data_IF_079652977594
#
_entry.id   IF_079652977594
#
_cell.length_a   1.000
_cell.length_b   1.000
_cell.length_c   1.000
_cell.angle_alpha   90.00
_cell.angle_beta   90.00
_cell.angle_gamma   90.00
#
_symmetry.space_group_name_H-M   'P 1'
#
loop_
_entity.id
_entity.type
_entity.pdbx_description
1 polymer ?
#
# COMPACT_ATOMS: atom_id res chain seq x y z
N UNK A 1 -55.51 -17.18 8.88
CA UNK A 1 -54.76 -16.07 8.34
C UNK A 1 -53.34 -15.54 9.05
N UNK A 2 -52.64 -16.04 9.85
CA UNK A 2 -51.82 -16.32 10.89
C UNK A 2 -50.38 -16.95 9.87
N UNK A 3 -50.99 -18.34 9.28
CA UNK A 3 -50.05 -19.12 8.79
C UNK A 3 -49.77 -18.28 7.22
N UNK A 4 -50.42 -17.62 6.79
CA UNK A 4 -50.19 -17.25 5.02
C UNK A 4 -48.93 -15.74 5.88
N UNK A 5 -48.90 -15.05 6.78
CA UNK A 5 -48.39 -14.32 7.02
C UNK A 5 -46.89 -14.60 7.19
N UNK A 6 -46.67 -16.08 7.70
CA UNK A 6 -45.48 -16.72 7.98
C UNK A 6 -44.86 -17.09 6.52
N UNK A 7 -45.46 -17.20 6.04
CA UNK A 7 -45.22 -18.00 4.62
C UNK A 7 -44.89 -16.46 3.52
N UNK A 8 -45.23 -15.89 3.82
CA UNK A 8 -44.80 -14.56 3.06
C UNK A 8 -43.95 -14.02 3.57
N UNK A 9 -43.37 -13.78 4.74
CA UNK A 9 -42.22 -13.35 5.71
C UNK A 9 -40.70 -14.27 5.17
N UNK A 10 -41.39 -15.58 5.22
CA UNK A 10 -39.91 -16.44 4.80
C UNK A 10 -39.39 -16.49 3.53
N UNK A 11 -40.64 -15.99 2.38
CA UNK A 11 -40.23 -15.46 1.17
C UNK A 11 -39.81 -14.47 1.06
N UNK A 12 -39.87 -13.51 1.47
CA UNK A 12 -39.13 -12.49 1.75
C UNK A 12 -38.38 -12.75 1.93
N UNK A 13 -37.66 -13.18 3.47
CA UNK A 13 -36.05 -13.60 3.83
C UNK A 13 -35.29 -14.44 3.06
N UNK A 14 -36.18 -15.46 1.93
CA UNK A 14 -35.52 -15.89 1.36
C UNK A 14 -34.98 -15.13 -0.10
N UNK A 15 -35.87 -14.39 -0.86
CA UNK A 15 -35.63 -13.48 -1.47
C UNK A 15 -34.42 -12.45 -1.45
N UNK A 16 -34.02 -11.97 -0.10
CA UNK A 16 -33.18 -11.15 0.62
C UNK A 16 -31.62 -11.71 0.37
N UNK A 17 -31.74 -12.74 0.76
CA UNK A 17 -30.44 -13.68 0.83
C UNK A 17 -30.14 -14.09 -0.55
N UNK A 18 -30.78 -14.32 -1.63
CA UNK A 18 -30.88 -14.05 -2.78
C UNK A 18 -29.93 -13.35 -3.45
N UNK A 19 -30.40 -12.32 -3.24
CA UNK A 19 -30.52 -10.80 -3.82
C UNK A 19 -29.03 -10.35 -3.39
N UNK A 20 -28.59 -10.87 -2.09
CA UNK A 20 -26.83 -10.57 -2.02
C UNK A 20 -25.83 -11.12 -2.53
N UNK A 21 -25.78 -12.79 -2.95
CA UNK A 21 -24.89 -13.20 -3.40
C UNK A 21 -24.86 -12.91 -5.15
N UNK A 22 -25.67 -11.47 -5.67
CA UNK A 22 -25.44 -10.97 -6.87
C UNK A 22 -25.04 -9.20 -6.50
N UNK A 23 -24.75 -9.25 -5.51
CA UNK A 23 -23.40 -7.59 -5.38
C UNK A 23 -22.45 -7.41 -6.12
N UNK A 24 -22.39 -6.80 -6.77
CA UNK A 24 -20.78 -6.35 -7.61
C UNK A 24 -20.13 -6.61 -7.08
N UNK A 25 -18.96 -7.05 -6.83
CA UNK A 25 -17.34 -6.91 -5.84
C UNK A 25 -16.86 -5.91 -6.27
N UNK A 26 -17.05 -4.43 -5.54
CA UNK A 26 -16.45 -3.34 -6.06
C UNK A 26 -15.04 -3.83 -6.32
N UNK A 27 -14.69 -4.02 -7.42
CA UNK A 27 -13.11 -4.03 -8.03
C UNK A 27 -12.49 -2.76 -7.68
N UNK A 28 -11.43 -3.03 -6.99
CA UNK A 28 -10.30 -1.80 -5.96
C UNK A 28 -9.67 -1.36 -7.27
N UNK A 29 -9.14 -0.32 -7.74
CA UNK A 29 -8.97 0.08 -8.32
C UNK A 29 -7.38 0.08 -9.01
N UNK A 30 -6.90 -0.71 -9.87
CA UNK A 30 -5.35 -1.31 -10.11
C UNK A 30 -4.79 0.40 -9.70
N UNK A 31 -3.58 -0.22 -8.83
CA UNK A 31 -2.21 0.91 -9.13
C UNK A 31 -1.81 1.44 -10.70
N UNK A 32 -1.84 1.98 -10.74
CA UNK A 32 -1.06 2.89 -11.86
C UNK A 32 0.18 3.30 -11.68
N UNK A 33 1.13 3.81 -12.33
CA UNK A 33 2.06 4.20 -12.38
C UNK A 33 2.88 3.53 -11.83
N UNK A 34 3.21 1.92 -11.81
CA UNK A 34 4.26 1.72 -10.05
C UNK A 34 5.79 1.50 -11.85
N UNK A 35 6.81 1.94 -11.41
CA UNK A 35 8.00 1.41 -11.76
C UNK A 35 9.14 1.12 -11.13
N UNK A 36 8.88 0.69 -9.78
CA UNK A 36 10.11 -0.30 -8.98
C UNK A 36 9.14 -1.23 -8.69
N UNK A 37 7.62 -1.63 -7.84
CA UNK A 37 7.31 -2.06 -7.34
C UNK A 37 6.69 -3.28 -8.57
N UNK A 38 6.49 -4.54 -8.74
CA UNK A 38 5.73 -5.32 -9.48
C UNK A 38 4.34 -4.50 -10.24
N UNK A 39 4.35 -5.02 -11.06
CA UNK A 39 2.52 -4.72 -11.83
C UNK A 39 1.91 -5.17 -11.11
N UNK A 40 2.00 -6.73 -11.05
CA UNK A 40 0.89 -7.44 -10.50
C UNK A 40 0.60 -7.69 -9.04
N UNK A 41 1.00 -6.45 -8.25
CA UNK A 41 1.55 -6.83 -6.76
C UNK A 41 -0.04 -6.66 -6.07
N UNK A 42 -0.47 -6.98 -5.33
CA UNK A 42 -1.81 -7.18 -4.72
C UNK A 42 -1.91 -6.09 -4.05
N UNK A 43 -3.41 -5.63 -3.76
CA UNK A 43 -3.72 -4.00 -2.88
C UNK A 43 -3.55 -4.39 -1.79
N UNK A 44 -3.45 -5.35 -1.24
CA UNK A 44 -2.85 -5.46 0.11
C UNK A 44 -1.42 -5.25 0.97
N UNK A 45 -0.63 -5.81 -0.06
CA UNK A 45 1.03 -5.93 -0.34
C UNK A 45 1.55 -4.40 -0.70
N UNK A 46 0.52 -3.51 -1.75
CA UNK A 46 0.91 -2.39 -2.04
C UNK A 46 0.99 -1.79 -0.82
N UNK A 47 -0.43 -2.06 -0.15
CA UNK A 47 -0.78 -0.75 0.88
C UNK A 47 -0.07 -1.15 2.31
N UNK A 48 0.65 -2.33 2.34
CA UNK A 48 1.62 -2.25 3.53
C UNK A 48 3.02 -1.76 3.59
N UNK A 49 3.96 -2.43 1.70
CA UNK A 49 4.61 -1.68 1.32
C UNK A 49 4.41 0.27 1.95
N UNK A 50 3.87 0.59 1.48
CA UNK A 50 3.13 2.16 1.70
C UNK A 50 3.20 2.50 2.99
N UNK A 51 2.38 1.45 4.27
CA UNK A 51 2.34 2.12 5.34
C UNK A 51 4.02 1.71 5.83
N UNK A 52 4.62 0.53 5.75
CA UNK A 52 6.02 0.69 5.72
C UNK A 52 7.07 2.00 5.62
N UNK A 53 6.38 2.18 4.28
CA UNK A 53 7.09 3.88 4.13
C UNK A 53 7.00 4.94 5.02
N UNK A 54 5.76 5.15 5.13
CA UNK A 54 5.68 5.62 6.11
C UNK A 54 6.00 5.90 7.70
N UNK A 55 5.42 4.28 7.84
CA UNK A 55 6.37 4.02 9.54
C UNK A 55 7.85 4.61 9.57
N UNK A 56 8.92 4.27 8.33
CA UNK A 56 10.35 3.85 8.08
C UNK A 56 10.81 5.75 7.97
N UNK A 57 10.08 6.50 7.66
CA UNK A 57 10.40 8.27 7.60
C UNK A 57 9.52 8.81 8.56
N UNK A 58 8.53 8.57 8.92
CA UNK A 58 7.93 9.20 10.13
C UNK A 58 6.71 10.53 9.33
N UNK A 59 6.11 9.80 8.42
CA UNK A 59 5.90 10.73 7.18
C UNK A 59 3.94 9.96 6.99
N UNK A 60 3.51 11.10 6.24
CA UNK A 60 1.65 10.64 6.35
C UNK A 60 2.09 10.68 4.29
N UNK A 61 1.00 9.90 3.81
CA UNK A 61 1.22 10.26 1.93
C UNK A 61 1.32 11.13 1.31
N UNK A 62 0.64 12.35 2.09
CA UNK A 62 0.71 13.48 1.55
C UNK A 62 2.10 13.77 0.77
N UNK A 63 3.07 13.46 2.01
CA UNK A 63 4.43 13.93 1.74
C UNK A 63 5.26 13.54 0.55
N UNK A 64 4.78 12.31 -0.16
CA UNK A 64 5.33 11.78 -1.72
C UNK A 64 4.21 11.71 -2.81
N UNK A 65 2.99 11.64 -2.64
CA UNK A 65 1.53 11.55 -3.40
C UNK A 65 1.05 13.07 -3.16
N UNK A 66 0.56 13.64 -4.76
CA UNK A 66 0.04 14.87 -4.67
C UNK A 66 -1.48 14.88 -4.61
N UNK A 67 -1.74 15.81 -3.77
CA UNK A 67 -3.20 15.92 -4.32
C UNK A 67 -3.83 16.20 -5.49
N UNK A 68 -5.68 15.52 -5.69
CA UNK A 68 -5.76 15.58 -7.05
C UNK A 68 -6.59 17.33 -7.61
N UNK A 69 -5.80 17.35 -9.13
CA UNK A 69 -6.55 18.55 -9.50
C UNK A 69 -8.12 19.06 -9.53
N UNK A 70 -8.85 17.83 -8.83
CA UNK A 70 -10.08 17.92 -9.30
C UNK A 70 -10.53 18.19 -7.65
N UNK A 71 -9.98 17.30 -6.82
CA UNK A 71 -10.80 17.18 -5.64
C UNK A 71 -9.14 17.42 -4.55
N UNK A 72 -8.61 18.63 -3.91
CA UNK A 72 -7.48 18.89 -3.44
C UNK A 72 -7.48 17.63 -1.77
N UNK A 73 -8.82 17.78 -1.54
CA UNK A 73 -9.17 16.66 -0.52
C UNK A 73 -8.40 15.12 -0.44
N UNK A 74 -8.15 15.24 -1.60
CA UNK A 74 -7.93 13.78 -1.86
C UNK A 74 -6.61 13.51 -2.79
N UNK A 75 -5.97 12.58 -2.45
CA UNK A 75 -4.53 12.05 -2.98
C UNK A 75 -4.71 11.72 -4.88
N UNK A 76 -3.59 11.63 -5.29
CA UNK A 76 -3.68 11.49 -6.94
C UNK A 76 -2.34 10.37 -6.95
N UNK A 77 -2.34 9.36 -6.48
CA UNK A 77 -1.43 8.02 -5.67
C UNK A 77 -0.77 8.07 -7.37
N UNK A 78 -1.34 7.76 -8.84
CA UNK A 78 -0.65 7.62 -9.57
C UNK A 78 0.56 9.01 -10.17
N UNK A 79 0.04 9.81 -9.96
CA UNK A 79 0.75 11.32 -9.84
C UNK A 79 2.00 11.13 -9.55
N UNK A 80 2.84 11.82 -10.50
CA UNK A 80 4.21 12.17 -10.42
C UNK A 80 4.65 13.63 -10.29
N UNK A 81 3.92 14.54 -9.88
CA UNK A 81 3.75 15.85 -9.68
C UNK A 81 4.24 16.31 -8.83
N UNK A 82 4.50 16.00 -7.47
CA UNK A 82 5.41 15.86 -6.68
C UNK A 82 6.72 15.08 -6.28
N UNK A 83 8.11 15.79 -6.67
CA UNK A 83 8.93 15.25 -6.77
C UNK A 83 9.70 14.09 -5.94
N UNK A 84 9.32 14.45 -4.36
CA UNK A 84 9.52 13.16 -3.49
C UNK A 84 9.16 11.70 -4.20
N UNK A 85 8.62 11.60 -4.62
CA UNK A 85 7.80 10.24 -5.32
C UNK A 85 8.92 9.35 -6.20
N UNK A 86 9.77 10.30 -7.11
CA UNK A 86 10.68 10.06 -8.02
C UNK A 86 12.32 9.98 -6.82
N UNK A 87 12.08 10.72 -5.59
CA UNK A 87 13.42 10.44 -4.76
C UNK A 87 12.94 8.98 -4.21
N UNK A 88 11.69 9.17 -3.39
CA UNK A 88 11.65 7.96 -3.09
C UNK A 88 11.60 6.48 -4.04
N UNK A 89 11.58 6.74 -5.10
CA UNK A 89 11.61 5.63 -6.67
C UNK A 89 13.31 5.11 -6.23
N UNK A 90 13.63 6.14 -6.85
CA UNK A 90 15.28 6.20 -6.27
C UNK A 90 16.27 5.53 -5.01
N UNK A 91 15.48 6.03 -4.08
CA UNK A 91 15.97 4.95 -2.89
C UNK A 91 15.37 3.75 -2.57
N UNK A 92 14.26 3.03 -3.24
CA UNK A 92 14.19 1.73 -3.48
C UNK A 92 15.03 1.13 -4.11
N UNK A 93 15.26 1.60 -5.13
CA UNK A 93 16.29 0.94 -6.51
C UNK A 93 17.62 0.77 -5.28
N UNK A 94 18.24 1.80 -4.87
CA UNK A 94 19.22 2.27 -3.96
C UNK A 94 19.55 1.19 -3.26
N UNK A 95 18.39 0.86 -2.29
CA UNK A 95 18.24 -0.34 -1.31
C UNK A 95 18.48 -1.69 -1.54
N UNK A 96 17.74 -1.80 -2.75
CA UNK A 96 17.53 -3.03 -3.42
C UNK A 96 18.86 -3.58 -3.98
N UNK A 97 19.66 -2.48 -4.72
CA UNK A 97 20.82 -2.72 -5.02
C UNK A 97 22.12 -2.99 -3.76
N UNK A 98 21.83 -2.04 -2.37
CA UNK A 98 22.33 -2.56 -1.43
C UNK A 98 22.88 -3.67 -0.98
N UNK A 99 21.10 -4.31 -0.60
CA UNK A 99 20.90 -5.14 -0.50
C UNK A 99 20.97 -6.85 -0.80
N UNK A 100 21.30 -6.38 -2.41
CA UNK A 100 21.30 -7.45 -3.14
C UNK A 100 23.20 -7.50 -3.12
N UNK A 101 24.19 -6.84 -3.45
CA UNK A 101 24.97 -6.57 -3.01
C UNK A 101 26.22 -6.75 -1.67
N UNK A 102 25.60 -6.36 -0.77
CA UNK A 102 26.13 -6.68 0.73
C UNK A 102 25.80 -7.12 2.19
N UNK A 103 24.16 -7.26 1.44
CA UNK A 103 23.56 -8.42 2.72
C UNK A 103 22.67 -9.26 2.27
N UNK A 104 23.54 -10.55 1.11
CA UNK A 104 23.00 -11.52 0.77
C UNK A 104 23.19 -12.68 1.54
N UNK A 105 23.68 -12.56 2.27
CA UNK A 105 23.85 -13.71 3.04
C UNK A 105 23.54 -13.86 4.40
N UNK A 106 22.77 -14.92 4.48
CA UNK A 106 21.79 -15.21 5.90
C UNK A 106 22.46 -15.43 6.92
N UNK A 107 22.18 -15.12 8.35
CA UNK A 107 22.80 -14.91 9.60
C UNK A 107 22.70 -16.71 10.14
N UNK A 108 23.38 -17.11 11.06
CA UNK A 108 23.94 -18.21 11.94
C UNK A 108 22.17 -19.30 11.96
N UNK A 109 21.14 -18.65 12.23
CA UNK A 109 19.90 -18.91 12.30
C UNK A 109 19.21 -19.16 10.63
N UNK A 110 19.39 -18.85 9.66
CA UNK A 110 19.03 -18.97 8.47
C UNK A 110 18.40 -17.63 7.88
N UNK A 111 18.06 -16.51 8.54
CA UNK A 111 17.62 -15.40 8.03
C UNK A 111 18.50 -14.21 7.51
N UNK A 112 17.41 -14.15 6.81
CA UNK A 112 18.57 -12.97 5.42
C UNK A 112 18.08 -11.58 6.24
N UNK A 113 19.28 -10.50 6.59
CA UNK A 113 18.84 -9.22 7.40
C UNK A 113 19.31 -8.33 6.37
N UNK A 114 18.36 -7.97 5.69
CA UNK A 114 18.56 -7.14 4.64
C UNK A 114 18.25 -5.09 5.64
N UNK A 115 19.17 -4.43 4.81
CA UNK A 115 18.72 -2.68 5.10
C UNK A 115 17.38 -2.65 4.57
N UNK A 116 16.82 -1.68 5.30
CA UNK A 116 15.46 -0.87 4.48
C UNK A 116 15.34 0.66 4.95
N UNK A 117 14.61 1.22 4.48
CA UNK A 117 14.34 2.47 4.56
C UNK A 117 14.57 2.90 6.11
N UNK A 118 14.20 2.25 7.01
CA UNK A 118 14.04 2.24 8.82
C UNK A 118 15.62 2.17 9.06
N UNK A 119 16.51 1.69 8.51
CA UNK A 119 17.93 1.40 9.30
C UNK A 119 18.74 2.86 9.12
N UNK A 120 18.45 4.05 8.15
CA UNK A 120 19.11 4.90 8.08
C UNK A 120 17.96 6.32 8.56
N UNK A 121 16.78 6.21 7.79
CA UNK A 121 15.92 6.90 8.37
C UNK A 121 15.37 6.97 9.98
N UNK A 122 15.14 5.90 10.38
CA UNK A 122 14.56 5.44 12.29
C UNK A 122 13.79 6.74 12.13
N UNK A 123 12.48 6.48 12.10
CA UNK A 123 11.46 7.38 11.58
C UNK A 123 11.16 9.07 11.78
N UNK A 124 12.33 9.27 10.63
CA UNK A 124 12.77 10.56 10.82
C UNK A 124 12.19 11.21 9.04
N UNK A 125 12.48 11.90 8.56
CA UNK A 125 12.23 12.73 7.24
C UNK A 125 13.26 12.41 6.55
N UNK A 126 14.53 12.88 7.32
CA UNK A 126 15.76 12.86 6.54
C UNK A 126 16.47 11.98 7.54
N UNK A 127 17.42 11.43 7.28
CA UNK A 127 18.73 10.34 8.27
C UNK A 127 19.36 11.39 8.92
N UNK A 128 19.98 11.09 9.83
CA UNK A 128 20.72 11.88 10.51
C UNK A 128 21.74 11.56 9.72
N UNK A 129 22.66 12.07 9.89
CA UNK A 129 24.41 12.21 9.53
C UNK A 129 25.41 12.34 10.33
N UNK A 130 26.37 12.13 10.48
CA UNK A 130 27.57 12.19 11.22
C UNK A 130 28.17 13.06 10.44
N UNK A 131 29.15 14.01 10.53
CA UNK A 131 30.16 14.72 10.09
C UNK A 131 31.40 13.91 9.78
N UNK A 132 31.96 13.77 8.84
CA UNK A 132 33.30 12.96 8.75
C UNK A 132 34.05 13.75 8.31
#
# INVERSE_FOLDING_TARGET
MQYKKTITFSILLGTAVLLSAFMPQQQEPKPTNLKVLPKNISHDDLDEVMDGFKAALGVKCGFCHSPRKDNPKKLDFASDDNPKKEIARNMMRMTAKINKKYFHEKDKEGKLINISCASCHNGKEEPVTIKI
#
